data_IF_852758118774
#
_entry.id   IF_852758118774
#
_cell.length_a   1.000
_cell.length_b   1.000
_cell.length_c   1.000
_cell.angle_alpha   90.00
_cell.angle_beta   90.00
_cell.angle_gamma   90.00
#
_symmetry.space_group_name_H-M   'P 1'
#
loop_
_entity.id
_entity.type
_entity.pdbx_description
1 polymer ?
#
# COMPACT_ATOMS: atom_id res chain seq x y z
N UNK A 1 -8.80 18.02 31.16
CA UNK A 1 -8.77 17.47 30.05
C UNK A 1 -8.23 16.23 30.41
N UNK A 2 -9.46 14.86 30.63
CA UNK A 2 -8.29 13.91 30.46
C UNK A 2 -7.55 13.32 29.31
N UNK A 3 -6.48 13.20 29.51
CA UNK A 3 -5.32 12.78 28.92
C UNK A 3 -4.99 11.28 28.58
N UNK A 4 -6.65 10.44 28.16
CA UNK A 4 -6.75 9.35 27.76
C UNK A 4 -5.84 8.90 27.09
N UNK A 5 -4.66 7.71 27.71
CA UNK A 5 -3.48 7.26 26.93
C UNK A 5 -3.78 6.56 25.75
N UNK A 6 -4.76 6.94 24.83
CA UNK A 6 -5.53 5.93 23.49
C UNK A 6 -4.14 5.32 23.17
N UNK A 7 -4.31 4.27 22.62
CA UNK A 7 -3.34 3.32 22.32
C UNK A 7 -3.43 2.97 20.74
N UNK A 8 -2.68 3.32 19.65
CA UNK A 8 -2.91 3.05 18.39
C UNK A 8 -2.29 1.75 17.64
N UNK A 9 -2.64 1.57 16.63
CA UNK A 9 -2.16 0.77 16.13
C UNK A 9 -1.21 1.11 14.58
N UNK A 10 0.04 0.87 14.82
CA UNK A 10 0.68 0.98 13.19
C UNK A 10 0.82 0.05 12.22
N UNK A 11 1.41 0.77 11.06
CA UNK A 11 1.66 -0.25 9.84
C UNK A 11 1.84 -1.27 10.05
N UNK A 12 2.86 -1.68 10.92
CA UNK A 12 3.44 -2.76 10.92
C UNK A 12 2.78 -3.72 12.22
N UNK A 13 1.90 -3.69 12.71
CA UNK A 13 1.01 -4.30 13.76
C UNK A 13 1.45 -3.54 15.07
N UNK A 14 2.54 -3.04 15.04
CA UNK A 14 2.81 -2.82 16.37
C UNK A 14 1.64 -1.88 17.14
N UNK A 15 1.71 -2.21 18.66
CA UNK A 15 0.96 -0.70 19.17
C UNK A 15 1.75 0.52 19.91
N UNK A 16 1.55 1.86 19.86
CA UNK A 16 1.87 2.52 20.56
C UNK A 16 0.78 3.81 20.87
N UNK A 17 1.29 4.44 22.60
CA UNK A 17 0.40 5.38 23.02
C UNK A 17 0.07 6.36 21.76
N UNK A 18 -0.78 6.95 21.56
CA UNK A 18 -1.50 8.25 20.27
C UNK A 18 -0.56 9.66 20.76
N UNK A 19 0.09 9.89 20.02
CA UNK A 19 1.30 11.37 20.26
C UNK A 19 0.10 11.96 19.59
N UNK A 20 -0.53 12.96 20.25
CA UNK A 20 -1.50 14.36 19.58
C UNK A 20 -0.49 15.37 19.15
N UNK A 21 0.46 15.49 19.72
CA UNK A 21 1.74 17.15 18.81
C UNK A 21 1.84 16.52 17.47
N UNK A 22 2.06 15.20 17.66
CA UNK A 22 3.06 14.61 16.19
C UNK A 22 1.52 15.22 15.10
N UNK A 23 -0.09 14.86 15.82
CA UNK A 23 -1.12 15.22 14.68
C UNK A 23 -1.00 16.77 14.87
N UNK A 24 -1.06 17.71 15.80
CA UNK A 24 -0.76 18.98 15.41
C UNK A 24 0.08 19.41 14.85
N UNK A 25 1.43 18.80 15.28
CA UNK A 25 2.75 19.20 13.88
C UNK A 25 1.99 18.86 12.83
N UNK A 26 1.56 17.81 12.04
CA UNK A 26 1.20 17.36 10.51
C UNK A 26 0.83 18.38 10.23
N UNK A 27 -0.82 18.45 10.84
CA UNK A 27 -1.66 19.96 10.80
C UNK A 27 -1.14 21.06 10.31
N UNK A 28 0.05 21.78 11.43
CA UNK A 28 0.56 23.17 10.94
C UNK A 28 1.64 22.84 9.92
N UNK A 29 1.65 22.15 9.81
CA UNK A 29 2.68 21.54 8.27
C UNK A 29 2.24 21.95 6.80
N UNK A 30 1.20 20.94 7.13
CA UNK A 30 0.18 21.15 5.71
C UNK A 30 -0.51 22.32 5.31
N UNK A 31 -0.45 23.53 6.57
CA UNK A 31 -1.03 24.86 6.07
C UNK A 31 0.30 25.26 5.92
N UNK A 32 1.46 25.14 6.49
CA UNK A 32 3.05 25.95 6.07
C UNK A 32 2.87 26.22 4.35
N UNK A 33 2.60 24.37 3.90
CA UNK A 33 2.55 23.71 2.46
C UNK A 33 2.25 24.48 1.75
N UNK A 34 1.04 25.72 2.36
CA UNK A 34 0.07 26.32 1.66
C UNK A 34 0.19 27.85 1.65
N UNK A 35 1.24 28.05 2.22
CA UNK A 35 1.77 29.51 2.25
C UNK A 35 0.56 30.36 3.10
N UNK A 36 -0.21 29.04 4.15
CA UNK A 36 -0.94 29.52 5.32
C UNK A 36 -0.32 29.34 6.37
N UNK A 37 -1.45 30.19 7.52
CA UNK A 37 -0.46 30.06 8.79
C UNK A 37 -1.74 29.88 9.43
N UNK A 38 -2.05 28.88 10.34
CA UNK A 38 -3.19 28.59 11.37
C UNK A 38 -3.12 28.99 12.40
N UNK A 39 -3.82 29.71 13.08
CA UNK A 39 -4.26 30.71 14.57
C UNK A 39 -4.58 29.51 15.35
N UNK A 40 -4.63 29.09 16.57
CA UNK A 40 -4.46 28.31 17.93
C UNK A 40 -5.96 28.04 18.13
N UNK A 41 -6.96 28.71 17.77
CA UNK A 41 -8.25 29.11 17.87
C UNK A 41 -8.87 27.89 16.50
N UNK A 42 -8.31 27.63 15.88
CA UNK A 42 -8.53 26.93 13.97
C UNK A 42 -7.78 25.82 14.81
N UNK A 43 -7.14 25.67 15.00
CA UNK A 43 -6.33 24.04 14.99
C UNK A 43 -6.95 23.65 16.25
N UNK A 44 -7.58 24.28 17.30
CA UNK A 44 -8.43 23.81 18.25
C UNK A 44 -9.61 23.57 17.96
N UNK A 45 -10.43 23.86 16.87
CA UNK A 45 -11.70 23.17 16.20
C UNK A 45 -11.62 22.27 15.74
N UNK A 46 -10.36 22.07 14.66
CA UNK A 46 -9.99 21.07 14.29
C UNK A 46 -9.34 20.15 14.91
N UNK A 47 -8.56 19.94 16.51
CA UNK A 47 -8.56 19.30 17.34
C UNK A 47 -9.48 18.64 17.97
N UNK A 48 -11.09 19.35 18.23
CA UNK A 48 -12.19 19.11 18.63
C UNK A 48 -12.68 17.73 18.28
N UNK A 49 -13.03 17.91 16.67
CA UNK A 49 -13.54 17.35 15.68
C UNK A 49 -12.94 15.76 15.75
N UNK A 50 -11.76 15.46 16.15
CA UNK A 50 -10.94 14.26 15.82
C UNK A 50 -11.72 13.73 17.41
N UNK A 51 -11.93 12.44 17.08
CA UNK A 51 -12.82 10.78 17.97
C UNK A 51 -11.51 10.18 17.73
N UNK A 52 -10.74 10.02 19.12
CA UNK A 52 -9.64 8.51 19.12
C UNK A 52 -10.45 7.90 20.12
N UNK A 53 -9.91 5.94 19.78
CA UNK A 53 -10.59 5.71 20.40
C UNK A 53 -9.43 4.56 20.30
N UNK A 54 -9.27 3.25 21.44
CA UNK A 54 -8.04 2.50 21.61
C UNK A 54 -8.27 1.19 20.48
N UNK A 55 -7.14 1.00 20.31
CA UNK A 55 -6.96 0.12 18.96
C UNK A 55 -6.73 0.66 17.37
N UNK A 56 -7.54 2.03 17.16
CA UNK A 56 -7.64 2.69 15.86
C UNK A 56 -5.82 2.49 15.33
N UNK A 57 -5.93 2.61 14.19
CA UNK A 57 -4.89 2.53 13.11
C UNK A 57 -4.72 4.04 13.09
N UNK A 58 -3.05 4.25 12.49
CA UNK A 58 -2.57 5.91 12.06
C UNK A 58 -3.20 5.84 10.78
N UNK A 59 -3.93 4.77 10.21
CA UNK A 59 -4.82 5.55 8.71
C UNK A 59 -6.12 6.44 9.09
N UNK A 60 -6.80 5.60 10.14
CA UNK A 60 -8.29 5.91 10.64
C UNK A 60 -7.98 7.56 11.73
N UNK A 61 -6.75 7.99 11.99
CA UNK A 61 -6.54 9.18 12.37
C UNK A 61 -5.86 10.20 11.83
N UNK A 62 -5.61 9.60 10.35
CA UNK A 62 -5.27 10.29 9.38
C UNK A 62 -6.82 10.68 8.65
N UNK A 63 -7.50 9.88 8.39
CA UNK A 63 -8.58 10.00 7.75
C UNK A 63 -9.25 10.90 8.20
N UNK A 64 -9.58 10.96 10.07
CA UNK A 64 -10.24 11.61 10.80
C UNK A 64 -9.44 13.29 10.10
N UNK A 65 -8.64 13.27 10.24
CA UNK A 65 -7.75 14.65 10.70
C UNK A 65 -8.14 15.51 8.99
N UNK A 66 -8.16 14.51 8.05
CA UNK A 66 -8.97 15.07 6.50
C UNK A 66 -10.16 15.36 6.83
N UNK A 67 -11.08 14.77 7.03
CA UNK A 67 -12.47 15.12 7.07
C UNK A 67 -12.78 16.42 7.82
N UNK A 68 -11.64 16.44 8.85
CA UNK A 68 -12.24 17.54 10.13
C UNK A 68 -11.53 18.78 9.43
N UNK A 69 -10.45 18.84 8.39
CA UNK A 69 -9.99 19.95 7.75
C UNK A 69 -10.99 20.24 6.06
N UNK A 70 -11.97 19.38 6.05
CA UNK A 70 -12.84 19.70 4.89
C UNK A 70 -13.69 20.39 5.96
N UNK A 71 -14.05 19.94 6.85
CA UNK A 71 -15.08 20.67 7.65
C UNK A 71 -15.16 22.01 7.94
N UNK A 72 -13.70 22.00 8.45
CA UNK A 72 -13.64 23.45 8.50
C UNK A 72 -13.27 24.45 7.26
N UNK A 73 -13.90 24.27 5.93
CA UNK A 73 -13.79 24.77 4.69
C UNK A 73 -12.13 24.61 4.68
N UNK A 74 -11.05 23.93 4.90
CA UNK A 74 -9.50 24.00 4.66
C UNK A 74 -9.47 23.05 3.41
N UNK A 75 -10.16 23.22 2.22
CA UNK A 75 -10.35 22.03 1.59
C UNK A 75 -8.38 22.00 0.90
N UNK A 76 -7.92 23.58 0.22
CA UNK A 76 -6.92 23.23 -0.07
C UNK A 76 -5.69 22.36 0.57
N UNK A 77 -5.78 22.77 1.89
CA UNK A 77 -4.64 22.04 3.42
C UNK A 77 -5.26 20.46 3.20
N UNK A 78 -6.37 20.29 3.04
CA UNK A 78 -6.41 18.73 3.59
C UNK A 78 -6.15 18.08 2.31
N UNK A 79 -6.43 18.70 0.80
CA UNK A 79 -5.59 18.52 -0.48
C UNK A 79 -4.53 18.19 -0.17
N UNK A 80 -3.52 19.09 0.20
CA UNK A 80 -2.08 18.94 0.14
C UNK A 80 -1.57 18.26 1.36
N UNK A 81 -2.69 17.87 2.76
CA UNK A 81 -2.31 16.78 3.73
C UNK A 81 -2.30 15.10 2.74
N UNK A 82 -3.70 14.98 2.03
CA UNK A 82 -3.68 14.01 1.29
C UNK A 82 -2.33 13.67 0.41
N UNK A 83 -2.19 14.42 -0.25
CA UNK A 83 -0.91 14.48 -1.50
C UNK A 83 0.40 13.73 -0.78
N UNK A 84 0.28 14.49 0.23
CA UNK A 84 1.45 14.50 1.40
C UNK A 84 1.56 12.85 2.18
N UNK A 85 0.70 12.24 2.56
CA UNK A 85 0.51 11.22 2.85
C UNK A 85 0.52 10.10 1.50
N UNK A 86 0.09 10.21 0.58
CA UNK A 86 -0.24 9.74 -0.69
C UNK A 86 1.78 9.63 -1.39
N UNK A 87 2.34 10.72 -1.18
CA UNK A 87 4.17 10.61 -1.25
C UNK A 87 4.68 10.14 -0.78
N UNK A 88 4.49 9.70 0.74
CA UNK A 88 5.04 9.00 2.27
C UNK A 88 4.92 7.83 1.93
N UNK A 89 3.87 7.27 1.50
CA UNK A 89 3.57 5.69 0.99
C UNK A 89 3.72 5.22 0.00
N UNK A 90 4.28 6.02 -1.15
CA UNK A 90 4.58 5.84 -2.45
C UNK A 90 6.39 5.80 -1.82
N UNK A 91 6.97 6.47 -1.14
CA UNK A 91 8.32 6.60 -0.99
C UNK A 91 8.57 5.28 0.09
N UNK A 92 7.64 4.76 1.11
CA UNK A 92 8.01 3.68 1.32
C UNK A 92 7.73 2.23 1.16
N UNK A 93 6.77 2.65 0.16
CA UNK A 93 6.82 1.00 -0.80
C UNK A 93 8.00 0.80 -1.64
N UNK A 94 8.81 2.06 -2.29
CA UNK A 94 9.94 2.10 -2.99
C UNK A 94 10.69 1.46 -2.22
N UNK A 95 10.89 2.19 -0.88
CA UNK A 95 12.19 1.51 0.24
C UNK A 95 11.50 0.15 0.62
N UNK A 96 10.50 -0.05 0.60
CA UNK A 96 10.67 -1.72 1.20
C UNK A 96 10.30 -2.57 0.24
N UNK A 97 10.43 -2.23 -1.25
CA UNK A 97 10.94 -3.12 -2.56
C UNK A 97 12.06 -2.93 -2.54
N UNK A 98 13.44 -1.94 -2.31
CA UNK A 98 14.41 -1.62 -2.36
C UNK A 98 15.03 -2.46 -1.12
N UNK A 99 14.04 -3.04 0.06
CA UNK A 99 15.06 -3.58 1.12
C UNK A 99 14.43 -5.00 0.57
N UNK A 100 13.68 -5.46 -0.11
CA UNK A 100 13.51 -6.62 -0.21
C UNK A 100 14.79 -7.32 -1.63
N UNK A 101 15.03 -6.44 -2.63
CA UNK A 101 16.25 -6.63 -3.35
C UNK A 101 17.50 -6.80 -2.79
N UNK A 102 17.67 -5.90 -1.77
CA UNK A 102 19.35 -6.02 -0.48
C UNK A 102 19.46 -7.31 -0.05
N UNK A 103 17.84 -7.91 0.32
CA UNK A 103 17.91 -8.80 1.53
C UNK A 103 17.93 -9.69 0.56
N UNK A 104 17.39 -10.11 -0.97
CA UNK A 104 17.46 -11.24 -1.96
C UNK A 104 18.81 -11.43 -2.58
N UNK A 105 19.73 -10.41 -2.81
CA UNK A 105 21.08 -10.26 -2.87
C UNK A 105 22.14 -11.00 -2.16
N UNK A 106 21.74 -10.82 -0.80
CA UNK A 106 22.18 -11.10 1.17
C UNK A 106 22.26 -12.42 0.96
N UNK A 107 20.59 -12.72 1.05
CA UNK A 107 19.84 -14.09 1.33
C UNK A 107 20.78 -15.36 0.66
N UNK A 108 21.00 -16.37 1.83
CA UNK A 108 21.87 -17.77 1.60
C UNK A 108 20.09 -18.83 1.17
N UNK A 109 20.60 -19.79 0.48
CA UNK A 109 19.78 -20.73 0.34
C UNK A 109 19.36 -21.72 1.67
N UNK A 110 18.64 -21.65 2.55
CA UNK A 110 18.06 -21.98 3.68
C UNK A 110 18.34 -23.80 3.62
N UNK A 111 18.03 -24.08 2.99
CA UNK A 111 18.65 -25.59 2.58
C UNK A 111 20.02 -26.14 2.54
N UNK A 112 20.64 -25.39 1.63
CA UNK A 112 21.50 -25.62 1.59
C UNK A 112 23.05 -24.97 2.08
N UNK A 113 22.61 -23.58 3.10
CA UNK A 113 23.83 -22.27 3.42
C UNK A 113 24.39 -21.46 2.12
N UNK A 114 23.92 -22.18 1.26
CA UNK A 114 24.37 -20.97 -0.46
C UNK A 114 23.61 -20.00 -0.51
N UNK A 115 24.52 -19.22 -1.12
CA UNK A 115 24.08 -17.95 -1.86
C UNK A 115 22.96 -18.19 -2.88
N UNK A 116 23.27 -19.37 -3.41
CA UNK A 116 22.54 -19.81 -4.79
C UNK A 116 20.91 -20.27 -4.85
N UNK A 117 20.15 -20.11 -5.63
CA UNK A 117 18.50 -19.55 -5.51
C UNK A 117 18.28 -21.43 -5.28
N UNK A 118 17.25 -21.58 -4.71
CA UNK A 118 16.45 -22.94 -4.40
C UNK A 118 16.39 -23.24 -6.01
N UNK A 119 15.66 -23.01 -6.85
CA UNK A 119 15.94 -22.83 -8.07
C UNK A 119 16.79 -23.83 -8.96
N UNK A 120 16.83 -25.19 -8.76
CA UNK A 120 17.80 -25.50 -9.65
C UNK A 120 18.75 -25.31 -10.97
N UNK A 121 17.76 -24.34 -11.71
CA UNK A 121 18.42 -23.47 -12.98
C UNK A 121 19.15 -22.34 -12.69
N UNK A 122 19.45 -21.80 -11.08
CA UNK A 122 19.99 -20.54 -10.86
C UNK A 122 20.84 -20.65 -10.26
N UNK A 123 22.40 -20.65 -10.63
CA UNK A 123 23.43 -21.31 -9.61
C UNK A 123 23.32 -19.85 -9.08
N UNK A 124 23.02 -18.90 -9.45
CA UNK A 124 23.80 -17.07 -8.33
C UNK A 124 22.75 -16.64 -8.44
N UNK A 125 22.43 -15.73 -7.11
CA UNK A 125 21.24 -14.61 -7.18
C UNK A 125 22.29 -13.42 -7.84
N UNK A 126 22.37 -13.19 -9.06
CA UNK A 126 22.68 -11.71 -9.83
C UNK A 126 21.95 -10.57 -10.52
N UNK A 127 22.42 -9.93 -10.35
CA UNK A 127 21.99 -8.47 -11.15
C UNK A 127 20.23 -8.85 -12.23
N UNK A 128 20.69 -9.67 -12.90
CA UNK A 128 19.74 -10.18 -14.34
C UNK A 128 18.74 -10.94 -13.49
N UNK A 129 19.04 -11.91 -12.56
CA UNK A 129 17.92 -13.05 -12.12
C UNK A 129 16.88 -11.91 -11.17
N UNK A 130 17.81 -10.66 -10.57
CA UNK A 130 16.87 -9.78 -9.97
C UNK A 130 15.89 -9.04 -10.66
N UNK A 131 17.06 -8.83 -11.42
CA UNK A 131 15.94 -7.76 -12.97
C UNK A 131 14.50 -8.70 -13.45
N UNK A 132 15.12 -9.37 -13.33
CA UNK A 132 13.97 -10.42 -13.75
C UNK A 132 12.76 -11.07 -13.16
N UNK A 133 13.00 -10.93 -11.54
CA UNK A 133 11.71 -11.16 -10.42
C UNK A 133 11.52 -10.27 -9.87
N UNK A 134 11.68 -8.84 -9.80
CA UNK A 134 11.38 -7.52 -10.12
C UNK A 134 9.83 -7.59 -10.66
N UNK A 135 10.00 -7.33 -11.84
CA UNK A 135 8.44 -6.86 -12.56
C UNK A 135 7.62 -8.10 -12.62
N UNK A 136 7.89 -9.45 -12.35
CA UNK A 136 6.74 -10.76 -12.20
C UNK A 136 5.90 -10.05 -11.72
N UNK A 137 5.81 -9.63 -10.64
CA UNK A 137 4.80 -9.04 -9.47
C UNK A 137 3.58 -8.28 -10.17
N UNK A 138 4.08 -7.27 -11.25
CA UNK A 138 3.50 -6.28 -11.92
C UNK A 138 3.13 -6.71 -13.02
N UNK A 139 3.42 -8.02 -13.49
CA UNK A 139 3.29 -8.91 -14.96
C UNK A 139 2.15 -9.62 -14.25
N UNK A 140 1.88 -10.11 -12.82
CA UNK A 140 0.88 -11.11 -12.54
C UNK A 140 -0.30 -10.20 -12.04
N UNK A 141 0.02 -9.06 -11.77
CA UNK A 141 -1.04 -7.86 -11.47
C UNK A 141 -1.87 -7.69 -12.92
N UNK A 142 -1.25 -7.54 -13.89
CA UNK A 142 -1.57 -7.17 -15.43
C UNK A 142 -2.22 -7.90 -15.81
N UNK A 143 -1.71 -9.08 -15.85
CA UNK A 143 -2.28 -10.57 -16.43
C UNK A 143 -3.58 -10.78 -16.21
N UNK A 144 -3.77 -10.36 -14.58
CA UNK A 144 -4.78 -10.76 -14.45
C UNK A 144 -5.76 -10.35 -14.26
N UNK A 145 -5.42 -8.62 -14.66
CA UNK A 145 -6.60 -7.75 -15.04
C UNK A 145 -6.99 -7.79 -16.32
N UNK A 146 -6.06 -7.93 -17.26
CA UNK A 146 -6.31 -7.61 -19.00
C UNK A 146 -6.99 -9.68 -18.59
N UNK A 147 -6.73 -10.15 -18.01
CA UNK A 147 -7.84 -11.99 -18.47
C UNK A 147 -9.08 -11.72 -17.57
N UNK A 148 -9.47 -10.92 -16.75
CA UNK A 148 -10.34 -10.36 -16.06
C UNK A 148 -11.55 -9.70 -17.01
N UNK A 149 -11.00 -8.70 -17.39
CA UNK A 149 -11.36 -7.52 -18.26
C UNK A 149 -12.07 -8.45 -19.54
N UNK A 150 -11.27 -9.28 -20.31
CA UNK A 150 -11.25 -10.30 -21.43
C UNK A 150 -12.60 -11.13 -21.15
N UNK A 151 -12.77 -11.68 -19.84
CA UNK A 151 -13.32 -12.81 -19.30
C UNK A 151 -15.16 -11.88 -19.36
N UNK A 152 -14.70 -10.79 -18.80
CA UNK A 152 -15.94 -9.87 -18.83
C UNK A 152 -16.82 -9.30 -20.04
N UNK A 153 -15.93 -9.17 -21.36
CA UNK A 153 -16.25 -8.80 -22.39
C UNK A 153 -16.85 -9.66 -23.09
N UNK A 154 -16.29 -10.98 -22.75
CA UNK A 154 -16.49 -12.15 -23.55
C UNK A 154 -17.63 -12.92 -22.99
N UNK A 155 -17.95 -12.98 -21.61
CA UNK A 155 -19.22 -13.77 -20.76
C UNK A 155 -19.99 -13.36 -19.91
N UNK A 156 -19.48 -11.79 -19.80
CA UNK A 156 -20.18 -10.98 -19.13
C UNK A 156 -19.49 -10.29 -17.64
N UNK A 157 -19.75 -9.81 -17.02
CA UNK A 157 -19.50 -9.11 -15.25
C UNK A 157 -19.63 -10.56 -14.22
N UNK A 158 -21.03 -10.92 -14.16
CA UNK A 158 -20.94 -12.22 -12.85
C UNK A 158 -19.54 -12.84 -13.41
N UNK A 159 -19.70 -13.28 -14.61
CA UNK A 159 -18.08 -14.59 -14.53
C UNK A 159 -16.82 -14.08 -14.26
N UNK A 160 -16.73 -13.13 -14.51
CA UNK A 160 -15.35 -11.97 -14.14
C UNK A 160 -15.32 -11.98 -12.74
N UNK A 161 -16.28 -11.86 -11.92
CA UNK A 161 -16.44 -11.52 -10.94
C UNK A 161 -16.35 -13.16 -9.78
N UNK A 162 -16.62 -13.94 -10.64
CA UNK A 162 -16.70 -15.52 -10.18
C UNK A 162 -15.36 -16.18 -9.98
N UNK A 163 -14.56 -15.77 -11.35
CA UNK A 163 -13.64 -16.08 -11.50
C UNK A 163 -12.52 -15.81 -10.63
N UNK A 164 -12.51 -14.37 -10.42
CA UNK A 164 -11.71 -13.47 -9.38
C UNK A 164 -11.89 -14.21 -8.20
N UNK A 165 -13.18 -14.43 -7.65
CA UNK A 165 -13.64 -14.90 -6.22
C UNK A 165 -12.55 -16.29 -5.97
N UNK A 166 -13.27 -17.89 -7.19
CA UNK A 166 -12.52 -18.50 -7.02
C UNK A 166 -10.71 -18.48 -7.10
N UNK A 167 -10.00 -17.67 -8.24
CA UNK A 167 -8.40 -17.10 -7.97
C UNK A 167 -7.84 -16.52 -6.37
N UNK A 168 -8.56 -15.62 -6.14
CA UNK A 168 -8.41 -15.30 -4.81
C UNK A 168 -8.74 -16.34 -3.73
N UNK A 169 -9.54 -17.39 -2.96
CA UNK A 169 -9.95 -18.02 -2.55
C UNK A 169 -9.14 -19.74 -2.85
N UNK A 170 -8.09 -19.49 -3.42
CA UNK A 170 -7.45 -20.70 -4.12
C UNK A 170 -7.91 -22.11 -4.54
N UNK A 171 -9.71 -21.99 -4.73
CA UNK A 171 -10.29 -22.69 -5.67
C UNK A 171 -9.69 -23.36 -7.11
N UNK A 172 -9.19 -22.15 -7.93
CA UNK A 172 -8.10 -22.45 -9.46
C UNK A 172 -7.07 -21.90 -8.86
N UNK A 173 -6.14 -22.82 -9.88
CA UNK A 173 -4.77 -21.79 -9.82
C UNK A 173 -4.57 -21.96 -11.61
N UNK A 174 -3.85 -20.66 -11.65
CA UNK A 174 -3.32 -20.32 -13.17
C UNK A 174 -1.68 -20.94 -13.19
N UNK A 175 -1.03 -21.81 -13.70
CA UNK A 175 0.15 -22.00 -13.99
C UNK A 175 0.93 -20.36 -14.97
N UNK A 176 1.90 -20.38 -14.66
CA UNK A 176 3.09 -19.05 -15.06
C UNK A 176 2.19 -17.66 -15.55
N UNK A 177 1.50 -17.14 -14.37
CA UNK A 177 1.35 -15.84 -14.69
C UNK A 177 1.58 -14.63 -15.21
N UNK A 178 3.16 -15.23 -15.22
CA UNK A 178 4.39 -14.43 -15.77
C UNK A 178 4.60 -13.76 -16.92
N UNK A 179 3.87 -15.04 -17.84
CA UNK A 179 3.93 -14.84 -18.83
C UNK A 179 2.76 -14.39 -20.25
N UNK A 180 3.27 -13.04 -20.58
CA UNK A 180 2.25 -12.19 -21.61
C UNK A 180 1.09 -13.59 -22.84
N UNK A 181 2.15 -14.19 -23.09
CA UNK A 181 2.37 -15.10 -24.17
C UNK A 181 0.74 -15.95 -24.25
N UNK A 182 0.46 -16.37 -23.21
CA UNK A 182 -0.81 -17.33 -22.58
C UNK A 182 -1.49 -16.12 -22.69
N UNK A 183 -1.74 -14.76 -22.76
CA UNK A 183 -3.08 -14.58 -22.96
C UNK A 183 -3.26 -14.05 -24.41
N UNK A 184 -2.56 -14.23 -25.40
CA UNK A 184 -2.32 -13.73 -27.02
C UNK A 184 -2.69 -14.50 -27.63
N UNK A 185 -2.59 -16.08 -26.86
CA UNK A 185 -2.78 -17.01 -27.74
C UNK A 185 -4.67 -16.94 -28.19
N UNK A 186 -4.93 -17.24 -29.56
CA UNK A 186 -6.23 -17.13 -29.39
C UNK A 186 -7.41 -19.00 -29.27
N UNK A 187 -8.27 -18.29 -28.36
CA UNK A 187 -9.11 -19.54 -27.77
C UNK A 187 -9.37 -19.94 -29.04
N UNK A 188 -8.81 -21.36 -29.21
CA UNK A 188 -9.99 -21.71 -30.56
C UNK A 188 -11.09 -22.14 -30.27
N UNK A 189 -11.93 -21.94 -32.08
CA UNK A 189 -12.96 -21.88 -31.65
C UNK A 189 -14.41 -23.14 -31.10
#
# INVERSE_FOLDING_TARGET
MCTDNFIITKRNGKTEPLNVEKIKTAIIKAFQSQDKDIDAETLNRIMQRLRFCNGMSVEDVQNQVEVALMAEHHYEVAKAFMLYRKRHEDDRETADKLRFLINYCNSTNPATGSKYDANANVENKNIATLIGELPKQGFIRLNRRLLCDRIKDMFGKELADRYIYLLKNHYIYKNDETSLATLLLPIPP
#
